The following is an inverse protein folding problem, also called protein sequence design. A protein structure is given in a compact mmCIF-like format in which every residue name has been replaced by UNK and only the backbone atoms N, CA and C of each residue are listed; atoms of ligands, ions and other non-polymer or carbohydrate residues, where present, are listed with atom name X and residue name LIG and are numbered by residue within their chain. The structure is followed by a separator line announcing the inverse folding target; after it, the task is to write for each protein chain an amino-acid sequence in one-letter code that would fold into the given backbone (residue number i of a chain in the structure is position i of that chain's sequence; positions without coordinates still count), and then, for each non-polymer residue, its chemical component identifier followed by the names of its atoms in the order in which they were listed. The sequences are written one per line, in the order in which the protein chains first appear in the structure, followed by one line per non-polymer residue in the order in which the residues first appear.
data_IF_300316314376
#
_entry.id   IF_300316314376
#
_cell.length_a   1.000
_cell.length_b   1.000
_cell.length_c   1.000
_cell.angle_alpha   90.00
_cell.angle_beta   90.00
_cell.angle_gamma   90.00
#
_symmetry.space_group_name_H-M   'P 1'
#
loop_
_entity.id
_entity.type
_entity.pdbx_description
1 polymer ?
#
# COMPACT_ATOMS: atom_id res chain seq x y z
N UNK A 1 -12.26 1.17 -14.89
CA UNK A 1 -12.10 2.87 -14.30
C UNK A 1 -11.27 2.73 -13.07
N UNK A 2 -9.76 3.43 -13.69
CA UNK A 2 -8.74 3.60 -12.75
C UNK A 2 -9.27 3.97 -11.48
N UNK A 3 -8.84 3.54 -10.14
CA UNK A 3 -9.27 4.60 -8.73
C UNK A 3 -8.38 5.72 -9.28
N UNK A 4 -9.10 7.15 -8.19
CA UNK A 4 -8.67 8.02 -8.14
C UNK A 4 -7.44 7.66 -6.68
N UNK A 5 -6.30 8.78 -7.35
CA UNK A 5 -5.52 8.73 -6.09
C UNK A 5 -5.33 8.97 -4.88
N UNK A 6 -6.41 9.81 -4.13
CA UNK A 6 -7.25 9.49 -3.04
C UNK A 6 -7.55 8.48 -2.32
N UNK A 7 -8.58 7.74 -3.39
CA UNK A 7 -8.85 6.66 -3.19
C UNK A 7 -8.10 5.34 -2.86
N UNK A 8 -6.70 5.30 -3.83
CA UNK A 8 -5.85 4.70 -3.28
C UNK A 8 -4.80 4.91 -1.92
N UNK A 9 -4.76 6.51 -1.92
CA UNK A 9 -4.39 6.81 -0.24
C UNK A 9 -5.43 6.76 0.92
N UNK A 10 -6.46 6.40 0.43
CA UNK A 10 -7.78 6.03 2.07
C UNK A 10 -7.23 4.69 2.01
N UNK A 11 -7.51 3.83 1.25
CA UNK A 11 -7.00 2.71 1.00
C UNK A 11 -5.79 2.13 1.94
N UNK A 12 -4.83 2.39 1.55
CA UNK A 12 -3.72 2.07 2.09
C UNK A 12 -3.38 2.60 3.29
N UNK A 13 -3.99 4.28 3.83
CA UNK A 13 -4.78 4.34 5.48
C UNK A 13 -4.68 3.22 6.16
N UNK A 14 -5.88 2.71 5.75
CA UNK A 14 -6.86 1.91 6.36
C UNK A 14 -6.48 0.49 6.20
N UNK A 15 -5.61 0.14 5.28
CA UNK A 15 -5.04 -1.11 5.39
C UNK A 15 -3.38 -1.40 6.97
N UNK A 16 -2.98 0.27 6.84
CA UNK A 16 -1.90 0.88 7.80
C UNK A 16 -2.50 0.44 9.00
N UNK A 17 -3.55 1.41 9.00
CA UNK A 17 -3.87 1.53 10.37
C UNK A 17 -4.78 0.20 11.11
N UNK A 18 -5.16 -0.31 10.03
CA UNK A 18 -6.03 -2.02 10.08
C UNK A 18 -4.70 -2.90 11.03
N UNK A 19 -3.61 -2.91 10.32
CA UNK A 19 -2.32 -3.88 10.37
C UNK A 19 -1.47 -3.31 12.26
N UNK A 20 -1.53 -2.19 12.09
CA UNK A 20 -1.20 -1.19 12.99
C UNK A 20 -2.43 -1.20 14.41
N UNK A 21 -3.72 -1.63 14.22
CA UNK A 21 -4.60 -0.96 15.37
C UNK A 21 -4.36 0.35 15.84
N UNK A 22 -4.01 1.18 14.56
CA UNK A 22 -3.94 2.70 14.97
C UNK A 22 -5.32 3.21 13.95
N UNK A 23 -5.33 4.45 14.26
CA UNK A 23 -6.28 5.21 13.36
C UNK A 23 -5.90 5.49 12.26
N UNK A 24 -6.54 5.80 11.29
CA UNK A 24 -6.15 5.76 9.97
C UNK A 24 -5.77 7.64 9.40
N UNK A 25 -5.81 8.04 10.77
CA UNK A 25 -4.96 9.82 10.77
C UNK A 25 -3.55 9.22 11.30
N UNK A 26 -3.22 8.33 11.93
CA UNK A 26 -1.87 8.28 12.22
C UNK A 26 -0.70 8.53 11.17
N UNK A 27 -1.34 7.61 9.68
CA UNK A 27 -0.32 7.08 9.26
C UNK A 27 -0.88 8.09 7.86
N UNK A 28 -1.28 8.68 7.80
CA UNK A 28 -1.47 10.17 7.26
C UNK A 28 -0.80 11.46 7.53
N UNK A 29 -0.40 11.42 9.13
CA UNK A 29 0.29 12.50 9.75
C UNK A 29 1.88 11.77 9.96
N UNK A 30 2.33 10.88 9.84
CA UNK A 30 3.38 10.23 9.45
C UNK A 30 4.70 10.62 8.86
N UNK A 31 5.65 11.16 8.90
CA UNK A 31 6.56 11.51 8.16
C UNK A 31 7.44 10.21 6.94
N UNK A 32 7.71 9.25 7.80
CA UNK A 32 7.62 7.93 7.49
C UNK A 32 6.62 6.82 8.28
N UNK A 33 6.49 5.75 7.52
CA UNK A 33 5.24 4.42 7.83
C UNK A 33 5.98 3.69 8.84
N UNK A 34 7.74 3.52 8.46
CA UNK A 34 8.46 2.96 9.88
C UNK A 34 8.67 4.01 10.57
N UNK A 35 8.45 5.33 10.79
CA UNK A 35 8.56 5.89 12.39
C UNK A 35 7.42 5.60 13.08
N UNK A 36 6.15 4.49 12.56
CA UNK A 36 5.07 4.20 12.39
C UNK A 36 5.63 2.95 14.06
N UNK A 37 4.59 3.30 15.39
CA UNK A 37 5.15 2.14 16.03
C UNK A 37 4.18 0.59 15.98
N UNK A 38 5.22 -0.67 15.48
CA UNK A 38 4.65 -1.49 15.09
C UNK A 38 4.95 -1.85 13.70
N UNK A 39 5.58 -0.71 12.98
CA UNK A 39 5.59 -0.83 11.12
C UNK A 39 6.92 -1.72 10.85
N UNK A 40 6.74 -3.19 10.54
CA UNK A 40 8.35 -3.77 10.46
C UNK A 40 8.04 -4.48 9.02
N UNK A 41 8.94 -5.58 8.78
CA UNK A 41 8.67 -6.23 7.35
C UNK A 41 7.88 -7.07 7.37
N UNK A 42 7.01 -8.01 8.44
CA UNK A 42 5.43 -8.34 8.13
C UNK A 42 4.27 -7.63 8.31
N UNK A 43 4.58 -6.36 8.87
CA UNK A 43 3.52 -5.34 8.77
C UNK A 43 2.96 -5.03 7.26
N UNK A 44 4.35 -4.62 7.09
CA UNK A 44 4.33 -4.46 5.19
C UNK A 44 3.77 -5.77 4.15
N UNK A 45 3.95 -6.35 4.50
CA UNK A 45 3.53 -7.93 3.71
C UNK A 45 2.44 -7.90 3.83
N UNK A 46 1.88 -8.11 5.54
CA UNK A 46 0.22 -7.89 5.67
C UNK A 46 -0.72 -6.87 4.89
N UNK A 47 -0.14 -5.44 4.89
CA UNK A 47 -0.49 -4.54 4.59
C UNK A 47 -0.78 -4.68 2.60
N UNK A 48 0.64 -4.99 2.53
CA UNK A 48 0.02 -5.64 0.96
C UNK A 48 -0.77 -6.54 0.41
N UNK A 49 -0.81 -7.33 0.79
CA UNK A 49 -1.92 -9.10 0.92
C UNK A 49 -3.32 -8.47 0.97
N UNK A 50 -3.58 -7.47 1.75
CA UNK A 50 -4.88 -6.59 2.01
C UNK A 50 -5.41 -5.94 0.77
N UNK A 51 -3.99 -4.78 0.67
CA UNK A 51 -4.33 -4.09 -0.45
C UNK A 51 -4.38 -4.57 -1.77
N UNK A 52 -3.72 -5.66 -2.14
CA UNK A 52 -4.30 -6.67 -3.31
C UNK A 52 -5.30 -7.19 -3.54
N UNK A 53 -5.92 -7.98 -1.95
CA UNK A 53 -6.72 -8.39 -1.84
C UNK A 53 -7.99 -7.84 -2.15
N UNK A 54 -7.70 -6.11 -1.69
CA UNK A 54 -9.21 -5.12 -1.75
C UNK A 54 -9.30 -4.37 -3.00
N UNK A 55 -8.22 -4.53 -3.88
CA UNK A 55 -8.15 -3.67 -5.52
C UNK A 55 -8.09 -4.66 -6.41
N UNK A 56 -8.35 -6.00 -5.68
CA UNK A 56 -7.73 -7.31 -6.95
C UNK A 56 -6.71 -7.18 -7.64
N UNK A 57 -5.59 -6.64 -7.27
CA UNK A 57 -4.52 -6.69 -8.13
C UNK A 57 -3.46 -7.63 -7.44
N UNK A 58 -2.24 -7.70 -8.15
CA UNK A 58 -0.84 -8.54 -7.67
C UNK A 58 0.32 -7.56 -7.62
N UNK A 59 0.45 -6.86 -6.66
CA UNK A 59 1.81 -6.20 -6.74
C UNK A 59 3.11 -7.06 -7.01
N UNK A 60 3.90 -6.28 -8.24
CA UNK A 60 4.64 -7.44 -8.76
C UNK A 60 5.95 -7.37 -7.46
N UNK A 61 6.56 -8.19 -7.10
CA UNK A 61 7.57 -8.30 -6.01
C UNK A 61 9.16 -7.03 -7.03
N UNK A 62 9.25 -6.73 -8.04
CA UNK A 62 10.09 -5.96 -8.17
C UNK A 62 9.70 -4.64 -7.84
N UNK A 63 8.40 -4.26 -7.75
CA UNK A 63 8.33 -2.59 -7.17
C UNK A 63 8.13 -2.85 -5.38
N UNK A 64 8.23 -4.07 -4.90
CA UNK A 64 8.28 -4.15 -3.31
C UNK A 64 9.65 -3.73 -2.97
N UNK A 65 9.90 -2.54 -2.88
CA UNK A 65 11.19 -1.76 -1.96
C UNK A 65 10.76 -1.05 -0.93
N UNK A 66 12.02 -0.89 -0.24
CA UNK A 66 11.46 -0.20 0.98
C UNK A 66 11.21 1.14 1.00
N UNK A 67 11.97 1.84 0.04
CA UNK A 67 11.14 3.66 -0.10
C UNK A 67 9.76 3.16 -0.78
N UNK A 68 9.03 2.36 -0.99
CA UNK A 68 7.66 2.68 -1.66
C UNK A 68 7.07 2.46 0.03
N UNK A 69 7.52 2.31 0.73
CA UNK A 69 7.13 2.04 2.05
C UNK A 69 7.06 3.34 3.24
N UNK A 70 7.97 3.81 2.52
CA UNK A 70 8.65 5.27 3.41
C UNK A 70 7.44 6.22 3.94
N UNK A 71 7.45 6.37 2.87
CA UNK A 71 5.89 7.09 2.98
C UNK A 71 4.20 6.75 2.30
N UNK A 72 3.10 7.22 3.24
CA UNK A 72 1.94 7.06 2.34
C UNK A 72 1.92 7.36 0.83
N UNK A 73 2.64 8.65 0.66
CA UNK A 73 2.48 8.75 -0.98
C UNK A 73 3.02 7.67 -2.01
N UNK A 74 4.28 7.54 -1.33
CA UNK A 74 4.80 6.49 -2.04
C UNK A 74 4.16 5.21 -2.02
N UNK A 75 3.56 5.09 -1.32
CA UNK A 75 2.58 3.71 -1.11
C UNK A 75 1.84 3.53 -2.09
N UNK A 76 1.40 4.80 -1.76
CA UNK A 76 -0.10 5.23 -2.55
C UNK A 76 0.74 5.26 -4.29
N UNK A 77 1.61 5.75 -4.76
CA UNK A 77 2.43 5.93 -5.61
C UNK A 77 2.98 4.44 -6.79
N UNK A 78 3.09 3.18 -5.54
CA UNK A 78 3.38 1.97 -6.13
C UNK A 78 1.94 1.77 -6.30
N UNK A 79 0.48 1.70 -5.47
CA UNK A 79 -0.70 1.24 -5.85
C UNK A 79 -1.05 1.49 -6.91
N UNK A 80 -1.06 3.06 -7.22
CA UNK A 80 -1.34 3.76 -8.80
C UNK A 80 -0.40 3.03 -9.78
N UNK A 81 0.72 2.55 -9.77
CA UNK A 81 1.99 2.23 -10.73
C UNK A 81 1.33 0.56 -10.91
N UNK A 82 0.66 0.10 -9.83
CA UNK A 82 0.40 -1.76 -10.10
C UNK A 82 -1.34 -1.91 -10.32
N UNK A 83 -1.91 -1.13 -10.15
CA UNK A 83 -2.76 -1.02 -11.22
C UNK A 83 -2.95 0.05 -12.30
N UNK A 84 -2.41 0.83 -12.98
CA UNK A 84 -1.79 0.88 -14.09
C UNK A 84 -1.13 0.08 -14.94
N UNK A 85 -0.25 -0.99 -14.21
CA UNK A 85 0.58 -2.35 -15.03
C UNK A 85 -0.45 -3.47 -14.99
N UNK A 86 -1.25 -3.40 -14.31
CA UNK A 86 -1.88 -4.62 -14.23
C UNK A 86 -3.06 -4.88 -15.16
N UNK A 87 -2.06 -5.15 -16.64
CA UNK A 87 -2.86 -5.44 -17.92
C UNK A 87 -2.38 -7.24 -17.83
N UNK A 88 -3.36 -7.54 -18.21
CA UNK A 88 -3.82 -9.34 -17.79
C UNK A 88 -3.08 -10.12 -18.60
N UNK A 89 -1.51 -10.00 -18.72
CA UNK A 89 -0.69 -10.56 -19.37
C UNK A 89 0.54 -12.02 -18.34
N UNK A 90 -0.44 -12.32 -17.13
CA UNK A 90 0.10 -13.34 -16.51
C UNK A 90 -0.55 -14.66 -16.65
N UNK A 91 -1.56 -14.72 -17.41
CA UNK A 91 -2.18 -16.37 -17.68
C UNK A 91 -1.97 -16.46 -19.44
N UNK A 92 -1.02 -17.51 -19.27
CA UNK A 92 -0.78 -18.14 -20.50
C UNK A 92 0.41 -19.25 -20.47
#
# INVERSE_FOLDING_TARGET
MRPPRQELADRAAHAVAAVLGTEPGAPRSAHSLFDLPGFDSIAVVTVLERLETDLGVEVPADLIVPEAFDSLASLTDLLATTVAGATPEAIR
#
